data_IF_485088648787
#
_entry.id   IF_485088648787
#
_cell.length_a   1.000
_cell.length_b   1.000
_cell.length_c   1.000
_cell.angle_alpha   90.00
_cell.angle_beta   90.00
_cell.angle_gamma   90.00
#
_symmetry.space_group_name_H-M   'P 1'
#
loop_
_entity.id
_entity.type
_entity.pdbx_description
1 polymer ?
#
# COMPACT_ATOMS: atom_id res chain seq x y z
N UNK A 1 1.78 6.30 -5.08
CA UNK A 1 1.11 7.39 -5.59
C UNK A 1 2.40 8.35 -6.04
N UNK A 2 2.80 8.48 -7.68
CA UNK A 2 3.55 8.93 -8.10
C UNK A 2 3.02 10.45 -8.38
N UNK A 3 4.40 11.13 -8.43
CA UNK A 3 4.29 12.73 -8.73
C UNK A 3 4.73 12.62 -10.15
N UNK A 4 4.15 13.89 -10.36
CA UNK A 4 4.08 14.58 -11.63
C UNK A 4 4.94 15.93 -11.57
N UNK A 5 4.15 16.81 -11.88
CA UNK A 5 4.91 18.13 -11.31
C UNK A 5 4.71 18.28 -9.78
N UNK A 6 6.22 18.39 -9.53
CA UNK A 6 7.08 18.87 -7.96
C UNK A 6 6.88 20.28 -7.86
N UNK A 7 7.13 20.82 -6.31
CA UNK A 7 7.39 22.69 -5.99
C UNK A 7 8.18 22.69 -5.70
N UNK A 8 8.41 24.10 -5.71
CA UNK A 8 9.96 24.52 -5.93
C UNK A 8 9.70 24.66 -4.21
N UNK A 9 11.23 24.08 -3.47
CA UNK A 9 12.17 24.58 -2.37
C UNK A 9 11.12 25.60 -1.46
N UNK A 10 10.44 25.50 -0.36
CA UNK A 10 10.06 26.29 -0.05
C UNK A 10 8.78 27.38 -0.35
N UNK A 11 7.87 26.22 -2.01
CA UNK A 11 6.45 26.49 -1.97
C UNK A 11 5.62 25.63 -1.52
N UNK A 12 5.30 25.22 -0.71
CA UNK A 12 4.24 24.09 -0.38
C UNK A 12 2.79 24.40 -1.52
N UNK A 13 2.24 23.19 -1.81
CA UNK A 13 1.41 22.47 -2.07
C UNK A 13 0.07 22.88 -1.95
N UNK A 14 -0.75 23.52 -1.84
CA UNK A 14 -1.88 23.71 -1.26
C UNK A 14 -3.37 22.34 -1.62
N UNK A 15 -4.02 21.87 -0.65
CA UNK A 15 -4.89 20.88 -0.94
C UNK A 15 -5.54 20.87 -1.95
N UNK A 16 -6.26 22.39 -2.24
CA UNK A 16 -6.98 22.30 -4.03
C UNK A 16 -6.47 22.05 -5.01
N UNK A 17 -4.91 22.09 -4.93
CA UNK A 17 -3.79 22.19 -6.05
C UNK A 17 -3.33 20.88 -5.98
N UNK A 18 -3.44 20.18 -5.18
CA UNK A 18 -2.62 18.58 -4.86
C UNK A 18 -2.75 17.51 -5.96
N UNK A 19 -3.91 17.55 -6.57
CA UNK A 19 -4.63 16.55 -7.04
C UNK A 19 -3.62 16.80 -8.83
N UNK A 20 -3.28 18.16 -9.14
CA UNK A 20 -2.34 18.25 -10.13
C UNK A 20 -0.85 18.13 -10.10
N UNK A 21 -0.70 17.48 -9.00
CA UNK A 21 0.95 16.88 -8.72
C UNK A 21 0.90 15.74 -8.75
N UNK A 22 -0.17 15.00 -9.25
CA UNK A 22 -0.33 12.96 -9.04
C UNK A 22 0.02 12.66 -10.36
N UNK A 23 0.84 11.96 -10.93
CA UNK A 23 0.88 11.41 -12.16
C UNK A 23 0.09 10.14 -12.44
N UNK A 24 -0.44 9.41 -11.01
CA UNK A 24 -0.53 8.16 -10.71
C UNK A 24 -0.66 7.47 -9.83
N UNK A 25 -1.23 6.30 -9.90
CA UNK A 25 -1.56 5.03 -8.87
C UNK A 25 -0.77 3.71 -9.49
N UNK A 26 -0.07 3.48 -8.55
CA UNK A 26 -0.05 1.67 -9.26
C UNK A 26 -0.25 0.96 -7.19
N UNK A 27 0.56 -0.27 -7.54
CA UNK A 27 0.54 -1.12 -6.15
C UNK A 27 1.63 -0.69 -6.09
N UNK A 28 2.26 -0.86 -4.38
CA UNK A 28 3.15 -1.02 -3.78
C UNK A 28 3.07 -2.04 -2.71
N UNK A 29 4.58 -3.04 -2.60
CA UNK A 29 4.24 -4.18 -1.59
C UNK A 29 5.50 -3.54 -0.63
N UNK A 30 5.63 -3.09 0.63
CA UNK A 30 6.62 -2.35 1.55
C UNK A 30 6.78 -3.76 2.50
N UNK A 31 7.99 -4.26 1.80
CA UNK A 31 8.50 -5.37 2.56
C UNK A 31 9.33 -5.30 4.18
N UNK A 32 8.90 -6.10 4.69
CA UNK A 32 9.09 -5.81 6.42
C UNK A 32 10.00 -6.86 7.05
N UNK A 33 10.65 -6.66 7.66
CA UNK A 33 11.76 -7.58 8.68
C UNK A 33 10.86 -7.11 10.17
N UNK A 34 10.66 -7.84 10.58
CA UNK A 34 9.79 -7.39 11.47
C UNK A 34 9.92 -7.37 13.10
N UNK A 35 11.00 -8.05 13.17
CA UNK A 35 11.73 -8.78 14.19
C UNK A 35 12.91 -7.39 13.97
N UNK A 36 13.36 -7.43 13.47
CA UNK A 36 14.60 -6.22 13.06
C UNK A 36 13.94 -5.22 13.10
N UNK A 37 12.45 -4.86 12.88
CA UNK A 37 11.76 -3.72 12.85
C UNK A 37 12.34 -3.08 13.89
N UNK A 38 11.25 -4.31 15.02
CA UNK A 38 11.01 -3.71 16.28
C UNK A 38 12.60 -3.47 17.60
N UNK A 39 13.39 -3.85 16.69
CA UNK A 39 14.74 -3.43 17.74
C UNK A 39 15.52 -1.67 17.19
N UNK A 40 15.06 -2.19 15.81
CA UNK A 40 16.15 -0.71 15.49
C UNK A 40 15.36 0.67 14.99
N UNK A 41 13.57 0.51 15.45
CA UNK A 41 13.09 1.73 15.00
C UNK A 41 12.75 2.59 16.14
N UNK A 42 13.26 2.65 17.24
CA UNK A 42 13.78 3.59 18.47
C UNK A 42 14.79 4.51 18.22
N UNK A 43 15.16 5.70 18.33
CA UNK A 43 13.97 6.79 18.11
C UNK A 43 13.58 6.70 16.94
N UNK A 44 14.24 6.51 15.54
CA UNK A 44 14.54 7.42 14.28
C UNK A 44 13.67 6.71 13.37
N UNK A 45 12.73 6.05 13.60
CA UNK A 45 12.19 5.05 12.82
C UNK A 45 12.34 3.77 12.16
N UNK A 46 11.84 2.89 11.03
CA UNK A 46 12.13 1.98 10.63
C UNK A 46 13.46 2.31 9.55
N UNK A 47 14.30 1.31 9.42
CA UNK A 47 15.31 1.69 8.32
C UNK A 47 15.72 0.46 7.98
N UNK A 48 17.03 -0.25 8.11
CA UNK A 48 17.28 -1.72 7.51
C UNK A 48 15.90 -2.73 7.16
N UNK A 49 14.91 -2.96 7.99
CA UNK A 49 14.03 -3.57 8.11
C UNK A 49 12.94 -3.10 7.11
N UNK A 50 13.02 -2.07 6.07
CA UNK A 50 12.29 -1.94 5.07
C UNK A 50 12.90 -1.52 4.02
N UNK A 51 14.19 -1.14 4.20
CA UNK A 51 15.42 -0.43 2.77
C UNK A 51 15.83 -1.97 2.29
N UNK A 52 15.41 -3.16 2.07
CA UNK A 52 15.92 -4.02 1.45
C UNK A 52 15.01 -4.19 0.31
N UNK A 53 13.90 -3.96 0.37
CA UNK A 53 13.32 -4.60 -0.64
C UNK A 53 12.59 -3.47 -0.85
N UNK A 54 11.30 -2.86 -1.85
CA UNK A 54 9.86 -2.70 -2.54
C UNK A 54 9.46 -2.71 -3.52
N UNK A 55 8.75 -3.32 -4.29
CA UNK A 55 7.99 -3.70 -5.15
C UNK A 55 6.89 -3.21 -5.25
N UNK A 56 6.98 -2.44 -6.90
CA UNK A 56 6.03 -1.44 -7.47
C UNK A 56 5.23 -2.22 -8.37
N UNK A 57 3.99 -1.89 -8.92
CA UNK A 57 3.48 -2.74 -10.08
C UNK A 57 4.05 -2.14 -11.16
N UNK A 58 4.15 -2.30 -12.73
CA UNK A 58 4.93 -2.02 -13.56
C UNK A 58 3.55 -0.44 -14.30
N UNK A 59 2.40 -1.17 -14.51
CA UNK A 59 0.91 0.30 -14.38
C UNK A 59 1.49 1.26 -13.96
N UNK A 60 1.25 2.24 -13.92
CA UNK A 60 0.74 3.65 -13.23
C UNK A 60 -0.40 4.29 -13.94
N UNK A 61 -1.95 4.17 -13.28
CA UNK A 61 -2.91 4.40 -13.83
C UNK A 61 -3.46 5.73 -13.51
N UNK A 62 -4.05 6.04 -14.40
CA UNK A 62 -3.30 8.38 -14.38
C UNK A 62 -4.52 8.88 -13.52
N UNK A 63 -4.99 9.57 -13.01
CA UNK A 63 -5.91 10.15 -12.32
C UNK A 63 -7.16 10.56 -13.27
N UNK A 64 -7.21 10.77 -14.55
CA UNK A 64 -8.17 10.75 -15.59
C UNK A 64 -9.07 9.58 -15.61
N UNK A 65 -8.26 8.72 -15.73
CA UNK A 65 -8.55 7.45 -15.67
C UNK A 65 -9.24 6.63 -14.53
N UNK A 66 -9.12 7.14 -13.35
CA UNK A 66 -9.55 7.12 -11.84
C UNK A 66 -10.49 7.91 -12.00
N UNK A 67 -11.06 8.81 -12.71
CA UNK A 67 -11.86 9.65 -12.15
C UNK A 67 -13.32 9.50 -12.18
N UNK A 68 -13.95 8.25 -12.50
CA UNK A 68 -15.04 7.91 -12.10
C UNK A 68 -15.11 7.27 -10.81
N UNK A 69 -14.27 6.72 -10.90
CA UNK A 69 -14.16 6.12 -9.20
C UNK A 69 -13.90 6.84 -8.48
N UNK A 70 -13.47 7.60 -8.43
CA UNK A 70 -13.44 9.33 -7.15
C UNK A 70 -14.82 9.04 -6.48
N UNK A 71 -14.96 9.03 -4.35
CA UNK A 71 -15.48 9.26 -3.87
C UNK A 71 -15.58 10.14 -2.94
N UNK A 72 -16.82 10.66 -1.98
CA UNK A 72 -16.54 11.49 -1.15
C UNK A 72 -15.46 10.12 0.06
N UNK A 73 -15.05 11.40 0.85
CA UNK A 73 -13.98 10.88 1.90
C UNK A 73 -14.94 9.97 2.99
N UNK A 74 -14.92 9.05 3.72
CA UNK A 74 -15.48 8.90 4.85
C UNK A 74 -15.44 9.74 5.77
N UNK A 75 -16.23 10.02 6.24
CA UNK A 75 -16.95 10.86 7.56
C UNK A 75 -15.76 10.44 8.56
N UNK A 76 -15.29 11.79 9.11
CA UNK A 76 -14.71 11.20 10.72
C UNK A 76 -15.54 11.27 11.83
N UNK A 77 -15.34 10.29 13.03
CA UNK A 77 -15.85 9.82 14.17
C UNK A 77 -16.52 11.64 14.80
N UNK A 78 -17.85 11.28 15.27
CA UNK A 78 -17.80 13.33 15.84
C UNK A 78 -16.82 13.49 17.52
N UNK A 79 -15.86 12.35 17.82
CA UNK A 79 -15.20 12.47 18.93
C UNK A 79 -13.71 12.70 18.73
N UNK A 80 -13.52 12.39 16.98
CA UNK A 80 -12.40 12.71 16.03
C UNK A 80 -11.78 14.18 15.77
N UNK A 81 -10.64 14.39 16.53
CA UNK A 81 -10.58 16.05 16.05
C UNK A 81 -10.39 16.50 14.39
N UNK A 82 -11.03 17.27 14.44
CA UNK A 82 -10.84 17.76 13.20
C UNK A 82 -9.41 18.04 12.32
N UNK A 83 -8.68 17.92 11.08
CA UNK A 83 -7.84 18.46 10.77
C UNK A 83 -7.72 19.78 10.88
N UNK A 84 -6.58 20.28 10.89
CA UNK A 84 -6.40 21.42 10.82
C UNK A 84 -6.48 22.09 9.18
N UNK A 85 -6.61 23.30 9.67
CA UNK A 85 -7.63 24.36 8.06
C UNK A 85 -6.70 23.95 6.64
N UNK A 86 -5.16 24.04 6.60
CA UNK A 86 -4.37 23.80 5.39
C UNK A 86 -4.72 22.03 4.73
N UNK A 87 -5.30 21.12 5.59
CA UNK A 87 -5.28 19.63 5.49
C UNK A 87 -7.36 19.61 5.37
N UNK A 88 -7.79 20.43 5.20
CA UNK A 88 -9.23 20.56 5.12
C UNK A 88 -10.26 21.08 3.78
N UNK A 89 -10.70 20.80 2.86
CA UNK A 89 -11.14 21.27 1.81
C UNK A 89 -12.71 20.75 1.30
N UNK A 90 -13.31 21.17 1.05
CA UNK A 90 -14.56 20.34 0.64
C UNK A 90 -14.57 20.01 -0.78
N UNK A 91 -13.78 20.62 -1.45
CA UNK A 91 -13.70 19.74 -2.72
C UNK A 91 -13.31 18.08 -2.21
N UNK A 92 -11.74 18.42 -1.63
CA UNK A 92 -11.24 16.74 -1.17
C UNK A 92 -12.41 16.01 -0.49
N UNK A 93 -12.88 16.52 0.57
CA UNK A 93 -14.01 15.68 1.10
C UNK A 93 -15.04 15.01 0.36
N UNK A 94 -15.40 16.02 -1.00
CA UNK A 94 -16.55 15.37 -1.65
C UNK A 94 -16.44 14.42 -2.78
N UNK A 95 -14.53 14.43 -2.75
CA UNK A 95 -14.39 13.50 -4.02
C UNK A 95 -12.86 13.07 -3.88
N UNK A 96 -12.21 13.59 -2.80
CA UNK A 96 -10.77 13.26 -2.72
C UNK A 96 -10.23 11.61 -2.36
N UNK A 97 -11.65 10.41 -2.13
CA UNK A 97 -11.07 9.63 -2.12
C UNK A 97 -10.87 8.89 -3.14
N UNK A 98 -10.21 7.44 -3.29
CA UNK A 98 -10.74 6.56 -4.13
C UNK A 98 -11.51 5.28 -4.19
N UNK A 99 -12.20 4.96 -4.82
CA UNK A 99 -12.81 3.50 -5.43
C UNK A 99 -12.45 2.63 -5.61
N UNK A 100 -11.40 1.73 -5.00
CA UNK A 100 -10.58 0.32 -5.88
C UNK A 100 -10.47 -0.52 -4.53
N UNK A 101 -11.03 -1.56 -5.03
CA UNK A 101 -10.65 -2.75 -4.36
C UNK A 101 -9.11 -3.04 -4.63
N UNK A 102 -8.76 -3.79 -3.61
CA UNK A 102 -7.63 -4.85 -3.53
C UNK A 102 -7.57 -6.53 -2.81
N UNK A 103 -6.66 -7.05 -3.62
CA UNK A 103 -6.59 -8.20 -2.65
C UNK A 103 -4.95 -8.68 -2.80
N UNK A 104 -4.87 -9.76 -1.25
CA UNK A 104 -3.23 -9.68 -1.72
C UNK A 104 -3.67 -11.49 -2.04
N UNK A 105 -3.06 -12.01 -2.62
CA UNK A 105 -2.72 -13.50 -3.04
C UNK A 105 -1.19 -14.41 -2.40
N UNK A 106 -1.24 -15.46 -1.54
CA UNK A 106 -0.52 -16.26 -1.07
C UNK A 106 -0.35 -17.47 -2.19
N UNK A 107 0.92 -17.84 -2.61
CA UNK A 107 1.54 -19.33 -2.94
C UNK A 107 2.81 -19.94 -3.04
N UNK A 108 2.32 -20.85 -1.84
CA UNK A 108 3.87 -21.59 -1.29
C UNK A 108 3.92 -22.82 -2.60
N UNK A 109 5.36 -23.08 -2.29
CA UNK A 109 5.97 -24.42 -3.23
C UNK A 109 4.66 -25.42 -3.07
N UNK A 110 4.35 -25.50 -1.91
CA UNK A 110 3.65 -27.18 -1.68
C UNK A 110 2.20 -27.27 -2.54
N UNK A 111 1.62 -25.77 -2.49
CA UNK A 111 0.21 -25.55 -2.94
C UNK A 111 1.08 -25.39 -4.64
N UNK A 112 2.05 -25.07 -5.39
CA UNK A 112 3.12 -25.24 -6.54
C UNK A 112 2.63 -26.46 -6.73
N UNK A 113 3.20 -27.63 -5.92
CA UNK A 113 3.57 -29.16 -6.52
C UNK A 113 2.04 -29.84 -6.32
N UNK A 114 1.13 -29.36 -5.91
CA UNK A 114 -0.18 -30.09 -5.54
C UNK A 114 -1.12 -29.54 -6.59
N UNK A 115 -0.88 -28.55 -7.56
CA UNK A 115 -1.86 -28.08 -8.40
C UNK A 115 -2.29 -26.94 -7.99
N UNK A 116 -2.48 -26.67 -6.94
CA UNK A 116 -3.26 -25.40 -5.90
C UNK A 116 -3.25 -24.28 -6.60
N UNK A 117 -4.05 -23.19 -6.63
CA UNK A 117 -4.77 -22.03 -7.16
C UNK A 117 -3.26 -21.37 -5.91
N UNK A 118 -2.89 -19.87 -6.05
CA UNK A 118 -2.79 -18.81 -5.46
C UNK A 118 -3.99 -18.38 -4.38
N UNK A 119 -3.97 -18.70 -2.98
CA UNK A 119 -4.93 -18.29 -2.10
C UNK A 119 -5.16 -17.36 -1.44
N UNK A 120 -6.31 -16.39 -1.44
CA UNK A 120 -6.54 -15.08 -1.11
C UNK A 120 -6.53 -14.89 0.04
N UNK A 121 -5.35 -14.24 0.58
CA UNK A 121 -5.38 -14.13 2.26
C UNK A 121 -5.94 -13.07 3.08
N UNK A 122 -6.03 -12.07 2.27
CA UNK A 122 -6.75 -10.41 2.68
C UNK A 122 -7.82 -9.83 1.46
N UNK A 123 -8.75 -9.25 1.92
CA UNK A 123 -9.28 -8.33 0.81
C UNK A 123 -9.58 -6.95 1.10
N UNK A 124 -8.90 -5.88 0.86
CA UNK A 124 -9.47 -4.95 1.53
C UNK A 124 -9.91 -3.75 0.32
N UNK A 125 -9.85 -2.02 0.68
CA UNK A 125 -10.72 -1.24 -0.07
C UNK A 125 -9.99 0.00 0.36
N UNK A 126 -9.43 1.11 -0.55
CA UNK A 126 -9.03 2.15 -0.25
C UNK A 126 -10.13 3.01 0.12
N UNK A 127 -11.05 2.98 0.59
CA UNK A 127 -11.94 3.71 1.41
C UNK A 127 -11.26 3.43 3.03
N UNK A 128 -10.72 2.51 2.82
CA UNK A 128 -9.94 2.67 4.79
C UNK A 128 -8.91 3.69 4.91
N UNK A 129 -8.27 4.02 3.71
CA UNK A 129 -7.83 5.06 3.77
C UNK A 129 -7.95 6.57 4.60
N UNK A 130 -7.72 6.46 5.70
CA UNK A 130 -7.88 8.04 6.58
C UNK A 130 -7.34 9.08 5.85
N UNK A 131 -6.06 9.33 5.44
CA UNK A 131 -6.04 10.67 4.64
C UNK A 131 -5.98 10.45 3.13
N UNK A 132 -6.66 11.61 2.70
CA UNK A 132 -6.47 11.14 0.96
C UNK A 132 -5.04 11.47 0.48
N UNK A 133 -4.99 11.09 -1.05
CA UNK A 133 -3.50 11.90 -1.77
C UNK A 133 -3.91 12.90 -1.57
N UNK A 134 -4.35 13.91 -2.05
CA UNK A 134 -4.49 15.13 -1.37
C UNK A 134 -3.60 15.69 -0.66
N UNK A 135 -4.24 15.50 0.42
CA UNK A 135 -3.88 15.50 2.06
C UNK A 135 -2.44 15.29 2.31
N UNK A 136 -1.77 13.45 1.59
CA UNK A 136 -0.52 13.33 1.39
C UNK A 136 -0.02 14.46 1.18
N UNK A 137 -0.13 14.59 -0.21
CA UNK A 137 0.96 16.02 -0.94
C UNK A 137 1.05 17.19 -0.01
N UNK A 138 -0.10 17.74 0.46
CA UNK A 138 -0.47 18.56 1.34
C UNK A 138 0.62 18.40 2.18
N UNK A 139 0.57 17.82 2.96
CA UNK A 139 1.20 17.53 4.26
C UNK A 139 2.67 17.57 4.31
N UNK A 140 3.10 16.76 3.09
CA UNK A 140 4.31 16.61 2.85
C UNK A 140 4.93 17.73 2.67
N UNK A 141 4.23 18.54 1.72
CA UNK A 141 5.33 19.87 1.22
C UNK A 141 4.80 21.18 2.03
N UNK A 142 4.57 20.89 3.19
CA UNK A 142 3.73 21.78 3.83
C UNK A 142 5.39 22.68 4.81
N UNK A 143 5.75 22.08 5.26
CA UNK A 143 7.38 22.69 5.86
C UNK A 143 8.55 22.94 4.45
N UNK A 144 7.81 23.30 3.38
CA UNK A 144 8.48 23.28 2.12
C UNK A 144 9.70 22.66 1.33
N UNK A 145 8.95 21.13 1.47
CA UNK A 145 10.09 20.12 1.08
C UNK A 145 9.41 20.29 -0.46
N UNK A 146 10.82 20.23 -1.43
CA UNK A 146 10.58 19.59 -2.57
C UNK A 146 9.47 18.67 -3.06
N UNK A 147 9.02 18.18 -3.85
CA UNK A 147 8.49 16.99 -4.49
C UNK A 147 8.90 16.89 -6.14
N UNK A 148 9.60 16.08 -6.47
CA UNK A 148 10.05 15.99 -7.93
C UNK A 148 9.57 14.92 -8.73
N UNK A 149 9.24 15.54 -9.92
CA UNK A 149 8.58 14.12 -11.10
C UNK A 149 9.47 12.70 -10.48
N UNK A 150 8.11 11.68 -10.47
CA UNK A 150 9.30 10.63 -10.20
C UNK A 150 9.14 10.08 -8.85
N UNK A 151 8.87 11.22 -8.26
CA UNK A 151 9.20 10.96 -6.53
C UNK A 151 7.46 9.99 -6.67
N UNK A 152 7.72 9.42 -5.03
CA UNK A 152 6.96 7.51 -4.69
C UNK A 152 6.40 7.73 -3.32
N UNK A 153 5.30 8.60 -3.11
CA UNK A 153 4.60 8.40 -1.89
C UNK A 153 3.39 6.87 -1.70
N UNK A 154 4.51 6.34 -0.78
CA UNK A 154 3.46 5.34 -0.14
C UNK A 154 2.28 5.54 0.66
N UNK A 155 1.06 4.84 0.41
CA UNK A 155 0.14 4.92 1.50
C UNK A 155 0.04 4.80 2.79
N UNK A 156 1.15 3.93 3.06
CA UNK A 156 1.23 3.14 4.53
C UNK A 156 0.20 1.75 4.36
N UNK A 157 0.24 0.73 4.97
CA UNK A 157 -0.71 -0.53 4.93
C UNK A 157 -2.17 -0.38 5.14
N UNK A 158 -2.55 -0.49 4.15
CA UNK A 158 -4.32 -0.37 4.22
C UNK A 158 -4.99 -1.56 4.60
N UNK A 159 -5.85 -1.25 5.64
CA UNK A 159 -6.75 -2.31 6.67
C UNK A 159 -8.11 -2.08 7.12
N UNK A 160 -8.62 -2.82 6.49
CA UNK A 160 -9.99 -2.55 6.94
C UNK A 160 -10.20 -2.90 8.48
N UNK A 161 -11.21 -2.31 9.28
CA UNK A 161 -11.75 -2.26 10.60
C UNK A 161 -12.09 -3.76 10.67
N UNK A 162 -12.50 -4.70 10.21
CA UNK A 162 -12.58 -6.16 10.29
C UNK A 162 -11.68 -6.86 9.90
N UNK A 163 -11.63 -8.14 10.43
CA UNK A 163 -10.35 -9.25 10.38
C UNK A 163 -10.24 -9.85 8.88
N UNK A 164 -11.20 -9.49 7.86
CA UNK A 164 -11.65 -10.07 6.56
C UNK A 164 -10.18 -8.82 5.52
N UNK A 165 -9.97 -7.96 5.96
CA UNK A 165 -9.06 -7.00 4.82
C UNK A 165 -7.77 -5.95 5.78
N UNK A 166 -7.45 -6.68 6.63
CA UNK A 166 -6.29 -6.65 7.49
C UNK A 166 -4.77 -6.84 6.54
N UNK A 167 -3.88 -5.62 6.63
CA UNK A 167 -3.25 -5.65 5.29
C UNK A 167 -1.74 -6.06 5.61
N UNK A 168 -1.42 -6.59 6.73
CA UNK A 168 -0.57 -7.55 6.50
C UNK A 168 -0.70 -8.50 7.22
N UNK A 169 0.63 -9.90 7.30
CA UNK A 169 0.50 -11.09 7.87
C UNK A 169 1.10 -10.97 9.45
N UNK A 170 1.39 -9.57 10.00
CA UNK A 170 1.43 -9.06 11.19
C UNK A 170 0.05 -8.97 11.80
N UNK A 171 -0.84 -8.59 11.33
CA UNK A 171 -2.54 -8.20 11.68
C UNK A 171 -2.92 -9.49 11.35
N UNK A 172 -3.23 -10.06 10.51
CA UNK A 172 -3.60 -11.33 10.03
C UNK A 172 -3.71 -12.21 11.23
N UNK A 173 -2.19 -12.33 11.62
CA UNK A 173 -1.90 -13.64 12.67
C UNK A 173 -2.00 -13.17 14.29
N UNK A 174 -1.99 -12.23 14.11
CA UNK A 174 -2.02 -11.22 15.43
C UNK A 174 -0.65 -11.14 16.22
N UNK A 175 0.31 -11.15 15.40
CA UNK A 175 2.09 -10.90 15.52
C UNK A 175 1.85 -12.41 15.62
N UNK A 176 1.76 -13.03 14.97
CA UNK A 176 1.92 -14.43 14.77
C UNK A 176 1.75 -15.52 16.18
N UNK A 177 0.76 -15.09 16.62
CA UNK A 177 -0.06 -15.90 17.99
C UNK A 177 -0.92 -17.06 16.97
N UNK A 178 -1.95 -16.44 15.97
CA UNK A 178 -2.62 -17.34 15.54
C UNK A 178 -2.50 -17.25 13.72
N UNK A 179 -1.71 -18.70 13.59
CA UNK A 179 -1.64 -18.93 12.17
C UNK A 179 -3.00 -18.84 11.14
N UNK A 180 -2.16 -18.33 10.13
CA UNK A 180 -3.03 -18.14 9.04
C UNK A 180 -3.10 -19.94 8.48
N UNK A 181 -3.88 -20.31 7.99
CA UNK A 181 -4.35 -21.70 7.57
C UNK A 181 -4.75 -21.56 6.18
N UNK A 182 -3.64 -22.44 4.87
CA UNK A 182 -3.30 -22.31 3.61
C UNK A 182 -4.58 -23.76 3.50
N UNK A 183 -4.79 -23.32 1.90
CA UNK A 183 -6.00 -24.76 1.17
C UNK A 183 -4.57 -25.93 1.00
N UNK A 184 -3.26 -25.83 1.01
CA UNK A 184 -2.80 -27.25 1.38
C UNK A 184 -2.98 -27.92 2.88
N UNK A 185 -3.26 -27.17 3.56
CA UNK A 185 -2.90 -27.33 4.57
C UNK A 185 -2.07 -26.99 6.01
N UNK A 186 -1.20 -26.19 4.97
CA UNK A 186 -0.10 -25.16 5.64
C UNK A 186 -0.59 -24.38 6.30
N UNK A 187 0.82 -23.82 7.64
CA UNK A 187 0.21 -23.00 8.19
C UNK A 187 1.19 -21.89 7.89
N UNK A 188 0.99 -20.43 8.11
CA UNK A 188 1.80 -19.58 8.24
C UNK A 188 1.29 -18.02 8.69
N UNK A 189 2.87 -17.53 9.77
CA UNK A 189 2.43 -16.48 10.79
C UNK A 189 3.47 -15.65 10.24
N UNK A 190 4.34 -15.81 9.64
CA UNK A 190 5.09 -14.82 8.56
C UNK A 190 5.27 -15.29 7.26
N UNK A 191 6.19 -14.91 6.40
CA UNK A 191 6.20 -15.81 5.45
C UNK A 191 7.59 -16.30 5.27
N UNK A 192 7.50 -17.56 4.54
CA UNK A 192 8.21 -18.73 4.52
C UNK A 192 9.29 -18.36 2.59
N UNK A 193 10.55 -18.81 3.17
CA UNK A 193 11.05 -18.79 1.98
C UNK A 193 10.82 -19.84 0.58
N UNK A 194 10.30 -19.12 -0.37
CA UNK A 194 9.76 -19.62 -1.65
C UNK A 194 7.81 -19.25 -1.62
N UNK A 195 7.77 -18.49 -0.18
CA UNK A 195 6.09 -18.10 -0.48
C UNK A 195 6.34 -16.94 -1.49
N UNK A 196 5.09 -16.84 -2.52
CA UNK A 196 5.09 -16.06 -3.32
C UNK A 196 4.04 -14.92 -3.29
N UNK A 197 4.18 -13.74 -3.25
CA UNK A 197 2.97 -12.66 -2.23
C UNK A 197 2.64 -11.69 -4.04
N UNK A 198 1.53 -12.07 -4.27
CA UNK A 198 0.77 -11.07 -5.15
C UNK A 198 -0.12 -9.89 -4.78
N UNK A 199 -0.02 -8.72 -5.11
CA UNK A 199 -0.83 -7.73 -4.87
C UNK A 199 -1.98 -7.43 -6.15
N UNK A 200 -3.20 -7.34 -6.01
CA UNK A 200 -3.78 -6.70 -7.12
C UNK A 200 -4.95 -5.81 -6.55
N UNK A 201 -5.71 -4.74 -7.65
CA UNK A 201 -6.38 -4.01 -7.72
C UNK A 201 -7.49 -3.60 -8.78
N UNK A 202 -8.19 -3.31 -8.31
CA UNK A 202 -9.32 -3.18 -9.48
C UNK A 202 -10.28 -1.88 -9.26
N UNK A 203 -10.58 -0.94 -9.95
CA UNK A 203 -11.79 0.18 -9.48
C UNK A 203 -12.78 -0.47 -10.70
N UNK A 204 -13.96 -0.22 -9.95
CA UNK A 204 -15.37 -0.94 -10.73
C UNK A 204 -16.47 0.26 -10.05
N UNK A 205 -17.46 0.32 -11.07
CA UNK A 205 -18.47 0.84 -10.95
C UNK A 205 -19.04 0.55 -12.41
N UNK A 206 -20.64 0.94 -11.53
CA UNK A 206 -21.40 0.42 -12.63
C UNK A 206 -21.90 1.63 -13.94
N UNK A 207 -21.91 0.95 -15.27
CA UNK A 207 -21.99 2.14 -16.44
C UNK A 207 -20.14 2.26 -16.73
N UNK A 208 -19.18 2.03 -15.97
CA UNK A 208 -18.26 2.35 -16.54
C UNK A 208 -17.39 0.93 -16.63
N UNK A 209 -16.32 1.02 -17.50
CA UNK A 209 -15.28 0.24 -17.94
C UNK A 209 -14.35 -0.35 -16.53
N UNK A 210 -14.49 -1.33 -16.39
CA UNK A 210 -13.48 -1.13 -14.79
C UNK A 210 -11.97 -1.25 -15.46
N UNK A 211 -11.03 -0.76 -14.20
CA UNK A 211 -9.91 -0.40 -14.20
C UNK A 211 -8.62 -1.39 -13.27
N UNK A 212 -7.86 -1.93 -14.28
CA UNK A 212 -7.17 -2.74 -12.81
C UNK A 212 -5.71 -2.31 -13.27
N UNK A 213 -5.03 -2.90 -11.63
CA UNK A 213 -3.82 -1.96 -11.80
C UNK A 213 -2.64 -3.59 -12.52
N UNK A 214 -2.86 -4.34 -12.88
CA UNK A 214 -1.92 -5.60 -12.89
C UNK A 214 -1.32 -5.96 -11.69
N UNK A 215 -1.11 -6.44 -11.67
CA UNK A 215 0.04 -7.42 -10.41
C UNK A 215 1.11 -6.49 -10.30
N UNK A 216 1.63 -6.91 -9.02
CA UNK A 216 2.90 -6.44 -7.82
C UNK A 216 3.12 -7.58 -7.19
N UNK A 217 4.35 -8.59 -7.65
CA UNK A 217 4.23 -9.90 -7.51
C UNK A 217 5.59 -9.63 -7.13
N UNK A 218 6.26 -10.95 -6.00
CA UNK A 218 7.90 -11.12 -6.19
C UNK A 218 7.57 -12.61 -4.87
N UNK A 219 8.70 -13.23 -5.41
CA UNK A 219 8.82 -14.33 -4.53
C UNK A 219 10.05 -13.85 -3.20
N UNK A 220 9.59 -14.81 -2.05
CA UNK A 220 10.55 -15.30 -1.20
C UNK A 220 12.22 -15.78 -1.25
N UNK A 221 13.08 -15.34 -1.42
CA UNK A 221 14.37 -16.23 -1.62
C UNK A 221 15.25 -16.46 -0.14
N UNK A 222 15.80 -17.47 -0.05
CA UNK A 222 16.27 -17.42 0.99
C UNK A 222 17.77 -16.49 1.24
N UNK A 223 17.54 -16.14 2.46
CA UNK A 223 18.59 -15.18 3.08
C UNK A 223 20.18 -15.07 2.75
N UNK A 224 20.84 -14.90 2.36
CA UNK A 224 22.06 -15.00 1.93
C UNK A 224 22.72 -15.29 3.25
N UNK A 225 23.55 -16.70 3.27
CA UNK A 225 24.56 -17.07 4.46
C UNK A 225 26.27 -17.39 4.54
N UNK A 226 26.68 -16.56 5.56
CA UNK A 226 28.42 -16.46 5.03
C UNK A 226 28.83 -17.91 4.82
N UNK A 227 28.93 -17.92 3.06
CA UNK A 227 29.96 -19.13 2.93
C UNK A 227 29.06 -19.78 1.40
N UNK A 228 27.67 -19.22 1.15
CA UNK A 228 27.13 -19.53 -0.54
C UNK A 228 27.46 -18.55 -1.04
N UNK A 229 27.31 -18.85 -2.66
CA UNK A 229 27.53 -18.02 -3.93
C UNK A 229 26.51 -16.99 -3.93
N UNK A 230 26.96 -16.12 -4.44
CA UNK A 230 26.28 -14.44 -4.72
C UNK A 230 24.88 -13.78 -4.39
N UNK A 231 24.57 -13.07 -3.62
CA UNK A 231 24.14 -12.64 -3.24
C UNK A 231 23.34 -12.10 -4.07
N UNK A 232 21.77 -12.40 -4.49
CA UNK A 232 20.93 -11.54 -5.31
C UNK A 232 19.78 -11.25 -4.39
N UNK A 233 19.42 -9.81 -4.84
CA UNK A 233 18.77 -9.33 -3.98
C UNK A 233 17.49 -8.80 -4.30
#
# INVERSE_FOLDING_TARGET
>A
MWIGPGNRLGEPIALDAAEGSIAGYGLLNDWSARDLQSWEYQPLGPFLAKSFHTTVSPWIITPEALAPFRQPQLPRSAEDPRPLPYLLSESDQRSGALNVALEVLLLTDAMRQAGLAPQRITASHTENLYWTPAQLVTHHTSNGCNLCAGDLLGTGTISSADSTGYGSLLEITRAGREPLTLASGEERRFLEDGDEVTLRARASREGFVSIGFGTCRAVVTPACTEGGNACHA
#
